data_IF_175839062678
#
_entry.id   IF_175839062678
#
_cell.length_a   1.000
_cell.length_b   1.000
_cell.length_c   1.000
_cell.angle_alpha   90.00
_cell.angle_beta   90.00
_cell.angle_gamma   90.00
#
_symmetry.space_group_name_H-M   'P 1'
#
loop_
_entity.id
_entity.type
_entity.pdbx_description
1 polymer ?
#
# COMPACT_ATOMS: atom_id res chain seq x y z
N UNK A 1 18.48 34.45 21.49
CA UNK A 1 18.64 33.00 21.63
C UNK A 1 17.35 32.16 21.35
N UNK A 2 16.16 32.66 22.35
CA UNK A 2 14.74 31.89 22.34
C UNK A 2 14.35 31.90 21.39
N UNK A 3 13.95 33.02 20.31
CA UNK A 3 13.54 33.01 18.87
C UNK A 3 13.99 32.16 17.55
N UNK A 4 15.52 31.75 17.88
CA UNK A 4 16.69 31.17 16.89
C UNK A 4 16.16 29.22 17.41
N UNK A 5 16.03 29.07 18.50
CA UNK A 5 15.54 27.73 19.06
C UNK A 5 14.66 27.58 19.08
N UNK A 6 13.48 28.91 18.85
CA UNK A 6 12.31 28.05 18.19
C UNK A 6 11.76 27.54 16.76
N UNK A 7 12.88 27.97 15.96
CA UNK A 7 12.85 28.24 14.62
C UNK A 7 13.69 26.96 14.07
N UNK A 8 14.70 26.56 14.77
CA UNK A 8 15.69 24.82 15.00
C UNK A 8 14.44 24.03 15.44
N UNK A 9 13.68 23.83 16.51
CA UNK A 9 12.60 23.02 16.76
C UNK A 9 11.66 22.90 15.77
N UNK A 10 11.29 23.84 15.06
CA UNK A 10 10.10 23.42 14.08
C UNK A 10 10.77 22.98 12.64
N UNK A 11 12.21 23.35 12.77
CA UNK A 11 12.82 22.89 11.60
C UNK A 11 13.14 21.38 11.66
N UNK A 12 13.61 20.76 12.71
CA UNK A 12 13.62 19.41 13.11
C UNK A 12 12.24 18.70 13.16
N UNK A 13 11.29 19.29 13.31
CA UNK A 13 9.66 18.44 13.56
C UNK A 13 9.37 18.60 11.94
N UNK A 14 9.68 19.39 10.80
CA UNK A 14 10.04 18.81 9.48
C UNK A 14 10.64 17.56 9.01
N UNK A 15 11.65 17.11 9.11
CA UNK A 15 12.39 15.94 9.01
C UNK A 15 12.24 14.53 9.92
N UNK A 16 10.70 14.66 10.62
CA UNK A 16 10.84 13.27 10.93
C UNK A 16 10.18 12.93 10.12
N UNK A 17 10.74 12.00 9.56
CA UNK A 17 9.64 11.07 8.26
C UNK A 17 8.56 11.13 8.95
N UNK A 18 7.38 11.11 8.31
CA UNK A 18 5.63 10.95 8.54
C UNK A 18 5.76 9.47 8.22
N UNK A 19 6.18 8.40 9.23
CA UNK A 19 6.19 7.18 9.21
C UNK A 19 4.88 6.96 9.00
N UNK A 20 4.38 6.45 7.71
CA UNK A 20 3.10 6.31 6.70
C UNK A 20 3.27 5.25 7.74
N UNK A 21 2.78 4.41 8.70
CA UNK A 21 1.96 3.28 9.05
C UNK A 21 1.28 2.41 7.71
N UNK A 22 1.78 1.72 7.05
CA UNK A 22 0.76 1.60 6.14
C UNK A 22 0.13 -0.02 6.89
N UNK A 23 -0.99 0.24 7.76
CA UNK A 23 -1.61 -0.70 8.42
C UNK A 23 -2.15 -1.68 7.24
N UNK A 24 -1.18 -2.74 7.72
CA UNK A 24 -1.80 -4.43 7.36
C UNK A 24 -2.38 -5.12 7.19
N UNK A 25 -3.69 -4.70 6.72
CA UNK A 25 -4.87 -4.74 6.23
C UNK A 25 -5.17 -6.31 6.33
N UNK A 26 -5.85 -6.53 7.62
CA UNK A 26 -5.54 -8.37 7.82
C UNK A 26 -7.27 -8.64 7.15
N UNK A 27 -6.92 -9.30 6.30
CA UNK A 27 -8.33 -9.82 5.60
C UNK A 27 -8.92 -11.05 5.65
N UNK A 28 -10.07 -11.52 6.45
CA UNK A 28 -11.16 -11.88 7.03
C UNK A 28 -10.81 -13.41 6.11
N UNK A 29 -10.42 -14.62 5.89
CA UNK A 29 -10.68 -15.50 4.83
C UNK A 29 -11.24 -17.14 5.37
N UNK A 30 -11.75 -18.06 5.06
CA UNK A 30 -12.00 -19.43 5.54
C UNK A 30 -11.06 -20.08 4.40
N UNK A 31 -10.78 -21.44 5.19
CA UNK A 31 -10.61 -22.62 4.21
C UNK A 31 -11.73 -23.26 3.48
N UNK A 32 -10.93 -24.38 3.13
CA UNK A 32 -11.99 -25.18 2.34
C UNK A 32 -13.55 -26.04 3.40
N UNK A 33 -12.33 -26.36 4.61
CA UNK A 33 -13.83 -26.97 5.20
C UNK A 33 -14.53 -26.04 5.95
N UNK A 34 -14.19 -24.86 6.34
CA UNK A 34 -14.81 -23.92 7.09
C UNK A 34 -15.93 -23.17 6.27
N UNK A 35 -15.60 -22.68 4.82
CA UNK A 35 -16.44 -22.53 3.69
C UNK A 35 -17.23 -23.58 3.61
N UNK A 36 -17.39 -24.68 3.53
CA UNK A 36 -18.06 -26.08 3.08
C UNK A 36 -19.40 -25.98 4.38
N UNK A 37 -18.53 -25.58 5.55
CA UNK A 37 -19.55 -25.64 6.74
C UNK A 37 -20.36 -24.17 7.09
N UNK A 38 -19.89 -23.17 6.37
CA UNK A 38 -20.39 -22.12 6.48
C UNK A 38 -21.90 -21.84 4.72
N UNK A 39 -21.57 -23.20 4.45
CA UNK A 39 -22.76 -23.12 3.27
C UNK A 39 -23.35 -24.38 3.77
N UNK A 40 -23.51 -25.43 4.12
CA UNK A 40 -24.28 -26.12 4.76
C UNK A 40 -23.96 -27.34 3.90
N UNK A 41 -22.48 -27.55 3.35
CA UNK A 41 -22.43 -29.11 2.78
C UNK A 41 -21.73 -29.38 3.48
N UNK A 42 -21.87 -30.65 3.58
CA UNK A 42 -21.58 -32.33 4.42
C UNK A 42 -20.55 -32.35 3.74
N UNK A 43 -19.44 -32.98 4.45
CA UNK A 43 -18.16 -33.27 3.55
C UNK A 43 -17.47 -33.84 4.58
N UNK A 44 -16.14 -35.28 4.00
CA UNK A 44 -15.18 -36.03 4.88
C UNK A 44 -14.13 -35.70 5.07
N UNK A 45 -13.26 -34.85 5.63
CA UNK A 45 -11.84 -34.50 5.36
C UNK A 45 -11.07 -35.12 6.04
N UNK A 46 -11.31 -36.52 6.73
CA UNK A 46 -10.31 -37.32 6.87
C UNK A 46 -9.30 -37.61 7.01
N UNK A 47 -9.25 -37.36 5.39
CA UNK A 47 -8.21 -37.81 4.55
C UNK A 47 -7.63 -36.69 3.82
N UNK A 48 -7.91 -35.20 4.24
CA UNK A 48 -7.59 -33.77 3.54
C UNK A 48 -6.91 -33.17 4.65
N UNK A 49 -6.25 -32.43 4.52
CA UNK A 49 -4.97 -31.31 4.88
C UNK A 49 -4.46 -30.31 4.35
N UNK A 50 -4.69 -29.13 4.61
CA UNK A 50 -4.14 -27.59 3.97
C UNK A 50 -2.97 -27.64 4.20
N UNK A 51 -2.07 -27.58 3.66
CA UNK A 51 -0.63 -27.47 4.14
C UNK A 51 -0.09 -26.43 3.33
N UNK A 52 1.03 -25.39 3.43
CA UNK A 52 1.85 -24.30 2.18
C UNK A 52 2.30 -25.00 0.92
N UNK A 53 2.59 -26.28 1.09
CA UNK A 53 3.16 -26.80 -0.58
C UNK A 53 2.35 -27.12 -1.45
N UNK A 54 0.54 -26.69 -1.26
CA UNK A 54 -0.72 -26.68 -2.25
C UNK A 54 -0.04 -25.85 -2.47
N UNK A 55 -0.93 -26.09 -4.19
CA UNK A 55 -1.46 -24.61 -4.86
C UNK A 55 -2.86 -23.91 -3.92
N UNK A 56 -2.77 -23.24 -4.42
CA UNK A 56 -3.49 -21.71 -3.47
C UNK A 56 -4.79 -21.36 -4.87
N UNK A 57 -5.74 -21.82 -4.20
CA UNK A 57 -7.45 -21.25 -5.07
C UNK A 57 -8.02 -20.13 -4.25
N UNK A 58 -7.46 -19.31 -4.42
CA UNK A 58 -8.43 -17.95 -4.22
C UNK A 58 -9.65 -17.95 -5.04
N UNK A 59 -10.63 -18.14 -3.52
CA UNK A 59 -12.41 -17.79 -4.10
C UNK A 59 -12.77 -16.78 -3.69
N UNK A 60 -13.15 -15.70 -4.24
CA UNK A 60 -14.02 -15.02 -3.81
C UNK A 60 -15.06 -15.15 -3.95
N UNK A 61 -15.99 -15.11 -3.06
CA UNK A 61 -17.58 -15.81 -2.92
C UNK A 61 -18.56 -15.13 -2.14
N UNK A 62 -19.53 -15.17 -2.73
CA UNK A 62 -21.01 -14.98 -1.64
C UNK A 62 -21.90 -15.59 -0.95
N UNK A 63 -21.73 -15.39 0.54
CA UNK A 63 -22.52 -16.63 1.19
C UNK A 63 -23.82 -17.11 0.75
N UNK A 64 -24.19 -17.79 0.43
CA UNK A 64 -25.63 -17.88 -0.25
C UNK A 64 -25.55 -17.78 -1.71
N UNK A 65 -24.17 -17.96 -2.39
CA UNK A 65 -24.92 -18.42 -3.65
C UNK A 65 -24.39 -19.21 -4.25
N UNK A 66 -25.41 -19.50 -5.38
CA UNK A 66 -25.85 -20.74 -6.10
C UNK A 66 -24.51 -21.39 -6.86
N UNK A 67 -23.97 -20.36 -7.51
CA UNK A 67 -22.67 -20.89 -8.07
C UNK A 67 -21.37 -21.09 -7.26
N UNK A 68 -21.22 -20.47 -6.19
CA UNK A 68 -20.62 -20.46 -5.35
C UNK A 68 -20.12 -21.69 -4.65
N UNK A 69 -21.60 -21.82 -4.18
CA UNK A 69 -21.84 -23.49 -3.31
C UNK A 69 -21.46 -24.67 -4.30
N UNK A 70 -22.17 -24.58 -5.98
CA UNK A 70 -21.67 -25.58 -6.59
C UNK A 70 -20.14 -25.61 -7.23
N UNK A 71 -19.24 -24.70 -6.74
CA UNK A 71 -17.60 -24.87 -7.18
C UNK A 71 -17.69 -25.28 -5.94
N UNK A 72 -18.03 -24.96 -4.87
CA UNK A 72 -17.03 -25.88 -3.24
C UNK A 72 -17.56 -27.01 -3.35
N UNK A 73 -19.06 -27.53 -4.25
CA UNK A 73 -18.97 -28.97 -3.80
C UNK A 73 -18.61 -29.61 -5.13
N UNK A 74 -18.05 -29.00 -6.19
CA UNK A 74 -17.47 -29.54 -6.96
C UNK A 74 -15.54 -29.54 -6.43
N UNK A 75 -15.03 -28.52 -5.77
CA UNK A 75 -14.04 -28.56 -4.54
C UNK A 75 -14.34 -29.97 -4.27
N UNK A 76 -15.14 -30.52 -3.33
CA UNK A 76 -15.49 -31.31 -2.61
C UNK A 76 -15.34 -32.89 -2.70
N UNK A 77 -15.91 -32.71 -3.95
CA UNK A 77 -16.43 -33.94 -4.80
C UNK A 77 -14.73 -34.41 -5.38
N UNK A 78 -13.66 -34.11 -5.68
CA UNK A 78 -12.35 -33.95 -5.67
C UNK A 78 -11.44 -34.21 -5.04
N UNK A 79 -11.84 -33.67 -3.41
CA UNK A 79 -10.52 -34.41 -2.64
C UNK A 79 -9.73 -35.37 -2.77
N UNK A 80 -10.38 -36.56 -2.54
CA UNK A 80 -10.06 -37.96 -2.77
C UNK A 80 -9.02 -37.78 -3.48
N UNK A 81 -9.15 -37.15 -4.94
CA UNK A 81 -8.16 -37.92 -6.29
C UNK A 81 -6.96 -36.54 -5.80
N UNK A 82 -7.82 -35.39 -5.82
CA UNK A 82 -6.84 -34.14 -5.94
C UNK A 82 -6.23 -33.43 -4.86
N UNK A 83 -6.65 -33.63 -3.83
CA UNK A 83 -6.66 -32.99 -2.35
C UNK A 83 -5.39 -32.75 -2.12
N UNK A 84 -4.63 -33.40 -2.27
CA UNK A 84 -3.21 -33.14 -1.68
C UNK A 84 -2.34 -32.02 -2.61
N UNK A 85 -3.32 -32.03 -3.65
CA UNK A 85 -2.42 -30.67 -4.58
C UNK A 85 -3.15 -29.25 -4.52
N UNK A 86 -4.22 -28.84 -3.99
CA UNK A 86 -4.64 -27.57 -3.28
C UNK A 86 -5.20 -27.55 -1.95
N UNK A 87 -4.99 -25.96 -1.86
CA UNK A 87 -5.62 -25.65 -0.95
C UNK A 87 -6.55 -24.42 -0.82
N UNK A 88 -7.52 -24.03 -0.08
CA UNK A 88 -8.28 -23.02 -0.81
C UNK A 88 -8.09 -22.07 0.20
N UNK A 89 -7.73 -20.30 0.16
CA UNK A 89 -8.12 -20.00 0.68
C UNK A 89 -9.77 -18.66 0.07
N UNK A 90 -10.78 -19.30 0.98
CA UNK A 90 -11.90 -17.97 0.10
C UNK A 90 -12.16 -17.12 1.14
N UNK A 91 -12.76 -15.89 0.17
CA UNK A 91 -13.05 -14.75 0.50
C UNK A 91 -14.85 -14.04 0.63
N UNK A 92 -15.42 -13.78 1.68
CA UNK A 92 -16.37 -13.49 1.73
C UNK A 92 -16.74 -12.34 0.91
N UNK A 93 -17.36 -11.44 0.08
CA UNK A 93 -17.44 -10.40 -0.59
C UNK A 93 -18.45 -9.85 -0.60
N UNK A 94 -19.68 -10.32 -0.38
CA UNK A 94 -21.03 -9.61 0.25
C UNK A 94 -21.32 -8.64 1.20
N UNK A 95 -20.74 -9.35 2.68
CA UNK A 95 -20.95 -9.00 3.82
C UNK A 95 -19.79 -8.72 4.42
N UNK A 96 -18.52 -8.56 3.69
CA UNK A 96 -17.34 -7.62 3.86
C UNK A 96 -16.59 -7.11 3.01
N UNK A 97 -16.67 -5.87 3.20
CA UNK A 97 -15.96 -4.81 2.07
C UNK A 97 -14.71 -4.70 2.21
N UNK A 98 -14.05 -5.53 2.84
CA UNK A 98 -12.51 -4.95 2.67
C UNK A 98 -12.30 -6.36 1.74
N UNK A 99 -12.78 -7.20 1.92
CA UNK A 99 -12.73 -8.39 0.96
C UNK A 99 -13.20 -7.98 -0.76
N UNK A 100 -14.43 -7.62 -0.58
CA UNK A 100 -14.78 -6.76 -1.48
C UNK A 100 -14.02 -5.83 -2.42
N UNK A 101 -13.19 -5.02 -1.97
CA UNK A 101 -12.03 -4.37 -2.42
C UNK A 101 -10.94 -5.10 -3.10
N UNK A 102 -10.78 -5.89 -2.18
CA UNK A 102 -9.46 -6.96 -2.38
C UNK A 102 -9.87 -7.63 -3.87
N UNK A 103 -10.88 -8.30 -3.73
CA UNK A 103 -11.51 -8.79 -5.24
C UNK A 103 -11.48 -7.64 -6.21
N UNK A 104 -11.83 -6.76 -6.20
CA UNK A 104 -11.60 -5.50 -7.38
C UNK A 104 -10.13 -5.20 -7.69
N UNK A 105 -9.26 -5.10 -6.60
CA UNK A 105 -7.97 -5.08 -6.82
C UNK A 105 -6.87 -6.04 -7.84
N UNK A 106 -7.43 -7.39 -6.59
CA UNK A 106 -7.02 -8.41 -8.37
C UNK A 106 -7.68 -8.11 -9.20
N UNK A 107 -8.79 -8.46 -9.84
CA UNK A 107 -9.30 -8.81 -11.02
C UNK A 107 -8.71 -7.54 -11.97
N UNK A 108 -8.22 -6.13 -11.26
CA UNK A 108 -7.75 -5.16 -11.96
C UNK A 108 -6.34 -5.72 -12.27
N UNK A 109 -5.10 -6.07 -11.18
CA UNK A 109 -3.94 -6.70 -11.08
C UNK A 109 -4.05 -7.73 -12.17
N UNK A 110 -4.86 -8.58 -12.79
CA UNK A 110 -5.18 -9.52 -13.48
C UNK A 110 -5.52 -9.38 -14.60
N UNK A 111 -5.96 -8.37 -15.09
CA UNK A 111 -6.48 -7.16 -16.01
C UNK A 111 -8.05 -8.00 -16.48
N UNK A 112 -8.41 -8.32 -15.68
CA UNK A 112 -10.15 -9.12 -15.59
C UNK A 112 -10.99 -8.78 -14.71
N UNK A 113 -11.76 -8.03 -15.22
CA UNK A 113 -12.69 -7.37 -13.95
C UNK A 113 -13.78 -8.33 -13.23
N UNK A 114 -13.47 -8.34 -12.11
CA UNK A 114 -14.28 -8.89 -11.18
C UNK A 114 -16.16 -8.30 -11.43
N UNK A 115 -16.81 -9.36 -12.31
CA UNK A 115 -18.52 -8.37 -12.47
C UNK A 115 -19.21 -9.05 -11.28
N UNK A 116 -18.82 -10.63 -11.02
CA UNK A 116 -19.45 -11.43 -9.55
C UNK A 116 -18.80 -12.53 -9.35
N UNK A 117 -19.83 -12.94 -8.39
CA UNK A 117 -19.49 -14.26 -7.70
C UNK A 117 -19.75 -15.74 -8.27
N UNK A 118 -18.61 -16.84 -8.43
CA UNK A 118 -17.55 -16.84 -7.51
C UNK A 118 -16.61 -16.19 -8.62
N UNK A 119 -15.75 -15.62 -8.00
CA UNK A 119 -14.41 -15.08 -8.84
C UNK A 119 -13.12 -16.27 -8.08
N UNK A 120 -12.61 -16.96 -9.31
CA UNK A 120 -11.53 -17.67 -8.66
C UNK A 120 -10.55 -17.69 -9.66
N UNK A 121 -9.08 -17.90 -8.43
CA UNK A 121 -7.95 -17.62 -8.82
C UNK A 121 -7.08 -18.36 -8.73
N UNK A 122 -5.89 -19.39 -9.87
CA UNK A 122 -5.27 -20.43 -8.90
C UNK A 122 -4.04 -19.35 -10.51
N UNK A 123 -3.36 -19.41 -9.90
CA UNK A 123 -1.83 -18.59 -10.05
C UNK A 123 -1.95 -17.48 -10.91
N UNK A 124 -2.27 -17.58 -12.29
CA UNK A 124 -2.21 -16.51 -13.59
C UNK A 124 -3.48 -16.49 -14.02
N UNK A 125 -4.25 -17.70 -13.57
CA UNK A 125 -5.38 -17.45 -14.27
C UNK A 125 -6.88 -17.43 -13.36
N UNK A 126 -8.03 -17.09 -14.17
CA UNK A 126 -9.02 -16.68 -13.46
C UNK A 126 -10.24 -17.09 -14.36
N UNK A 127 -11.07 -17.76 -12.98
CA UNK A 127 -12.30 -17.78 -13.62
C UNK A 127 -13.68 -17.03 -13.08
N UNK A 128 -14.24 -16.42 -13.62
CA UNK A 128 -15.42 -15.35 -13.77
C UNK A 128 -16.60 -15.94 -13.45
N UNK A 129 -16.87 -16.76 -12.69
CA UNK A 129 -17.95 -17.94 -12.44
C UNK A 129 -17.75 -18.92 -12.59
N UNK A 130 -18.32 -20.06 -12.39
CA UNK A 130 -18.26 -21.40 -12.15
C UNK A 130 -19.11 -22.01 -13.51
N UNK A 131 -19.06 -23.47 -13.71
CA UNK A 131 -19.99 -24.11 -14.85
C UNK A 131 -18.62 -25.39 -14.91
N UNK A 132 -19.94 -26.44 -14.92
CA UNK A 132 -18.91 -27.93 -14.89
C UNK A 132 -18.07 -28.07 -16.18
N UNK A 133 -18.40 -27.37 -17.17
CA UNK A 133 -17.34 -27.51 -18.39
C UNK A 133 -16.17 -26.64 -18.05
N UNK A 134 -15.77 -26.28 -17.12
CA UNK A 134 -14.80 -25.89 -16.71
C UNK A 134 -13.64 -26.64 -15.61
N UNK A 135 -14.05 -27.60 -15.17
CA UNK A 135 -13.24 -28.69 -14.26
C UNK A 135 -12.27 -29.46 -14.62
N UNK A 136 -12.75 -29.37 -15.91
CA UNK A 136 -10.92 -29.94 -16.64
C UNK A 136 -9.99 -28.99 -16.91
N UNK A 137 -10.16 -27.31 -16.85
CA UNK A 137 -9.02 -26.23 -17.29
C UNK A 137 -9.01 -25.91 -15.56
N UNK A 138 -9.61 -26.52 -14.47
CA UNK A 138 -9.62 -26.12 -12.97
C UNK A 138 -8.39 -27.22 -12.69
N UNK A 139 -8.66 -27.90 -12.91
CA UNK A 139 -7.49 -29.12 -12.65
C UNK A 139 -6.39 -29.05 -13.07
N UNK A 140 -6.12 -28.92 -14.20
CA UNK A 140 -5.00 -28.21 -14.84
C UNK A 140 -4.10 -27.09 -14.28
N UNK A 141 -4.79 -25.83 -13.77
CA UNK A 141 -4.61 -24.79 -13.47
C UNK A 141 -4.59 -25.30 -11.82
N UNK A 142 -4.75 -26.23 -11.16
CA UNK A 142 -4.20 -26.83 -9.95
C UNK A 142 -2.74 -27.40 -10.11
N UNK A 143 -2.82 -28.64 -10.87
CA UNK A 143 -1.44 -28.73 -11.54
C UNK A 143 -0.24 -28.40 -11.62
N UNK A 144 -0.75 -27.19 -12.82
CA UNK A 144 0.14 -26.52 -13.28
C UNK A 144 0.75 -24.91 -12.15
N UNK A 145 -0.13 -24.72 -11.15
CA UNK A 145 0.46 -24.27 -9.73
C UNK A 145 0.98 -25.45 -8.69
N UNK A 146 0.73 -26.40 -8.50
CA UNK A 146 1.60 -27.10 -8.18
C UNK A 146 2.89 -28.02 -8.16
N UNK A 147 2.68 -27.83 -9.22
CA UNK A 147 4.19 -28.50 -10.02
C UNK A 147 5.19 -27.19 -9.96
N UNK A 148 4.86 -26.34 -10.42
CA UNK A 148 5.08 -24.60 -9.84
C UNK A 148 5.95 -24.35 -9.01
N UNK A 149 5.70 -24.75 -7.39
CA UNK A 149 5.36 -24.51 -6.07
C UNK A 149 5.00 -23.15 -5.98
N UNK A 150 4.03 -22.66 -6.73
CA UNK A 150 3.42 -21.04 -6.55
C UNK A 150 3.95 -20.12 -7.26
N UNK A 151 4.79 -20.62 -8.15
CA UNK A 151 6.09 -19.29 -8.49
C UNK A 151 5.32 -18.07 -9.10
N UNK A 152 4.09 -17.65 -9.05
CA UNK A 152 3.36 -16.48 -9.41
C UNK A 152 1.94 -17.42 -8.28
N UNK A 153 2.19 -15.71 -7.47
CA UNK A 153 1.29 -15.93 -6.64
C UNK A 153 0.68 -14.33 -6.64
N UNK A 154 -0.93 -14.26 -7.04
CA UNK A 154 -1.39 -12.78 -6.89
C UNK A 154 -1.55 -11.96 -5.96
N UNK A 155 -1.49 -12.59 -4.58
CA UNK A 155 -1.85 -11.58 -3.37
C UNK A 155 -0.28 -11.23 -3.41
N UNK A 156 0.86 -12.02 -3.22
CA UNK A 156 2.21 -11.42 -3.13
C UNK A 156 2.83 -10.24 -4.54
N UNK A 157 1.82 -10.45 -5.41
CA UNK A 157 2.19 -9.43 -6.99
C UNK A 157 1.32 -8.22 -6.11
N UNK A 158 0.16 -8.66 -5.93
CA UNK A 158 -0.67 -6.89 -5.51
C UNK A 158 0.26 -6.52 -3.84
N UNK A 159 0.93 -7.30 -3.41
CA UNK A 159 1.54 -6.67 -2.22
C UNK A 159 2.62 -5.64 -2.77
N UNK A 160 3.54 -6.57 -3.59
CA UNK A 160 4.74 -6.05 -4.48
C UNK A 160 4.34 -4.65 -5.12
N UNK A 161 3.05 -4.41 -6.00
CA UNK A 161 2.58 -3.58 -7.01
C UNK A 161 2.47 -2.35 -5.58
N UNK A 162 1.91 -2.52 -4.82
CA UNK A 162 1.27 -1.84 -3.52
C UNK A 162 2.44 -1.04 -3.23
N UNK A 163 4.03 -1.66 -2.76
CA UNK A 163 5.11 -0.87 -2.18
C UNK A 163 5.54 -0.33 -3.82
N UNK A 164 5.51 -0.48 -5.20
CA UNK A 164 6.13 -0.24 -5.91
C UNK A 164 5.44 1.29 -6.32
N UNK A 165 4.63 1.73 -5.96
CA UNK A 165 3.52 2.89 -6.02
C UNK A 165 4.36 3.79 -5.29
N UNK A 166 4.98 4.37 -4.09
CA UNK A 166 5.95 4.67 -3.74
C UNK A 166 7.14 5.29 -4.57
N UNK A 167 7.23 4.42 -5.72
CA UNK A 167 8.84 5.23 -6.32
C UNK A 167 8.48 5.48 -7.92
N UNK A 168 8.00 6.70 -8.00
CA UNK A 168 8.43 8.12 -9.43
C UNK A 168 7.23 7.71 -10.37
N UNK A 169 6.60 9.08 -10.03
CA UNK A 169 5.95 9.74 -11.21
C UNK A 169 4.25 9.82 -11.74
N UNK A 170 4.15 10.79 -11.48
CA UNK A 170 3.14 11.83 -12.22
C UNK A 170 2.02 11.22 -13.01
N UNK A 171 0.48 12.13 -12.69
CA UNK A 171 -0.55 12.27 -13.48
C UNK A 171 -1.51 10.91 -13.24
N UNK A 172 -2.72 11.44 -12.03
CA UNK A 172 -3.83 12.15 -12.17
C UNK A 172 -4.91 12.25 -11.32
N UNK A 173 -5.11 13.68 -10.73
CA UNK A 173 -6.03 13.92 -10.31
C UNK A 173 -6.96 13.59 -8.81
N UNK A 174 -6.15 13.87 -7.88
CA UNK A 174 -7.28 14.90 -6.68
C UNK A 174 -6.05 16.10 -5.98
N UNK A 175 -7.32 17.11 -6.05
CA UNK A 175 -6.76 18.70 -5.81
C UNK A 175 -6.14 18.62 -4.39
N UNK A 176 -5.77 17.88 -3.97
CA UNK A 176 -5.19 17.71 -2.33
C UNK A 176 -3.31 17.80 -2.72
N UNK A 177 -2.87 17.06 -3.37
CA UNK A 177 -1.71 16.39 -3.81
C UNK A 177 -1.10 17.96 -4.39
N UNK A 178 -1.47 18.63 -5.33
CA UNK A 178 -1.15 19.46 -6.12
C UNK A 178 -1.00 20.73 -4.84
N UNK A 179 -2.29 20.92 -3.62
CA UNK A 179 -2.03 21.46 -2.32
C UNK A 179 -0.67 21.25 -1.55
N UNK A 180 -0.58 20.47 -1.48
CA UNK A 180 0.52 20.53 -0.61
C UNK A 180 1.79 20.53 -1.39
N UNK A 181 2.18 20.47 -2.27
CA UNK A 181 3.08 20.46 -3.01
C UNK A 181 3.02 22.19 -3.42
N UNK A 182 1.94 23.21 -3.21
CA UNK A 182 2.21 24.43 -3.61
C UNK A 182 2.58 25.05 -2.04
N UNK A 183 2.05 24.27 -1.08
CA UNK A 183 1.84 24.80 0.46
C UNK A 183 3.69 24.71 0.85
N UNK A 184 4.37 23.67 0.45
CA UNK A 184 5.53 23.18 0.86
C UNK A 184 6.48 24.07 0.00
N UNK A 185 6.33 24.51 -1.13
CA UNK A 185 6.86 25.82 -2.59
C UNK A 185 6.83 26.94 -1.45
N UNK A 186 5.33 27.12 -1.24
CA UNK A 186 5.40 28.64 -0.25
C UNK A 186 6.54 28.43 1.09
N UNK A 187 6.20 27.43 1.97
CA UNK A 187 7.35 26.95 2.56
C UNK A 187 8.63 27.76 2.65
N UNK A 188 8.92 26.76 1.61
CA UNK A 188 10.12 27.46 1.18
C UNK A 188 10.71 28.68 0.51
N UNK A 189 9.55 29.56 0.10
CA UNK A 189 9.96 30.94 -0.16
C UNK A 189 9.76 31.52 0.79
N UNK A 190 8.71 31.40 2.02
CA UNK A 190 8.95 32.31 2.87
C UNK A 190 10.50 32.34 3.40
N UNK A 191 10.45 31.16 4.05
CA UNK A 191 11.84 30.77 4.81
C UNK A 191 13.11 31.57 4.34
N UNK A 192 13.11 31.17 2.90
CA UNK A 192 14.13 31.99 1.96
C UNK A 192 14.16 33.49 2.12
N UNK A 193 13.07 34.30 2.10
CA UNK A 193 12.95 35.29 2.11
C UNK A 193 13.44 35.94 3.65
N UNK A 194 13.05 35.01 4.60
CA UNK A 194 13.11 35.78 6.05
C UNK A 194 14.78 35.61 6.52
N UNK A 195 15.51 34.19 5.75
CA UNK A 195 16.90 34.00 5.85
C UNK A 195 17.89 35.77 5.67
N UNK A 196 17.07 35.57 4.18
CA UNK A 196 18.01 37.13 3.43
C UNK A 196 17.47 38.29 4.28
N UNK A 197 16.08 38.16 4.57
CA UNK A 197 15.66 39.53 5.44
C UNK A 197 16.60 39.70 6.92
N UNK A 198 17.45 38.73 7.21
CA UNK A 198 17.90 38.52 8.51
C UNK A 198 19.69 39.05 8.06
N UNK A 199 19.95 38.05 7.08
CA UNK A 199 21.27 38.53 6.51
C UNK A 199 21.74 40.15 6.51
N UNK A 200 20.38 40.55 5.40
CA UNK A 200 20.59 41.78 5.25
C UNK A 200 20.36 43.34 6.81
N UNK A 201 19.95 42.52 7.72
CA UNK A 201 19.76 43.34 8.97
C UNK A 201 21.00 43.28 9.85
N UNK A 202 21.56 42.13 9.38
CA UNK A 202 22.76 41.90 11.01
C UNK A 202 24.22 42.58 9.54
N UNK A 203 24.06 42.67 8.33
CA UNK A 203 25.14 43.75 7.53
C UNK A 203 24.90 45.02 7.84
N UNK A 204 23.76 45.25 7.99
CA UNK A 204 23.43 46.71 8.01
C UNK A 204 23.84 47.30 9.57
N UNK A 205 23.50 46.56 10.77
CA UNK A 205 24.42 46.93 12.05
C UNK A 205 25.68 46.76 11.90
N UNK A 206 26.07 45.80 10.99
CA UNK A 206 27.73 45.66 11.54
C UNK A 206 28.24 47.10 10.65
N UNK A 207 27.47 47.54 9.34
CA UNK A 207 28.07 48.83 8.84
C UNK A 207 27.99 50.27 9.69
N UNK A 208 26.65 50.71 10.49
CA UNK A 208 26.50 51.33 11.68
C UNK A 208 27.47 51.20 12.46
N UNK A 209 28.25 50.15 13.14
CA UNK A 209 29.35 50.03 14.12
C UNK A 209 30.27 50.14 13.48
N UNK A 210 30.76 49.99 12.11
CA UNK A 210 32.20 50.79 11.39
C UNK A 210 32.42 51.99 11.26
N UNK A 211 30.84 52.83 10.86
CA UNK A 211 31.00 53.72 10.84
C UNK A 211 31.33 54.33 11.93
N UNK A 212 30.71 54.19 13.32
CA UNK A 212 30.70 54.47 14.65
C UNK A 212 31.99 54.35 15.04
N UNK A 213 32.87 53.58 14.81
CA UNK A 213 34.37 53.14 15.46
C UNK A 213 35.48 53.69 13.99
N UNK A 214 35.13 54.45 12.85
CA UNK A 214 35.85 55.07 12.14
C UNK A 214 35.53 56.44 12.50
N UNK A 215 34.49 56.78 13.11
CA UNK A 215 34.12 58.43 13.44
C UNK A 215 34.93 58.81 15.29
N UNK A 216 34.98 57.63 15.91
CA UNK A 216 36.22 57.53 17.20
C UNK A 216 37.35 57.41 16.78
N UNK A 217 37.62 56.55 15.77
CA UNK A 217 39.28 56.71 15.48
C UNK A 217 39.21 57.99 14.72
N UNK A 218 38.77 58.76 13.85
CA UNK A 218 38.85 60.02 13.43
C UNK A 218 39.18 61.47 15.07
N UNK A 219 38.51 61.26 15.49
CA UNK A 219 38.13 61.93 16.80
C UNK A 219 39.53 61.70 17.81
N UNK A 220 39.83 60.72 17.49
CA UNK A 220 41.26 60.55 18.72
C UNK A 220 42.98 60.66 17.96
N UNK A 221 42.41 60.47 16.39
CA UNK A 221 43.89 60.94 15.98
C UNK A 221 43.88 62.67 15.97
N UNK A 222 42.89 63.56 15.96
CA UNK A 222 42.74 65.03 15.79
C UNK A 222 43.10 65.35 16.96
N UNK A 223 43.28 64.53 18.78
CA UNK A 223 43.60 65.17 19.50
C UNK A 223 45.38 64.68 19.88
N UNK A 224 45.96 64.04 19.00
CA UNK A 224 47.04 63.64 19.30
C UNK A 224 48.03 64.36 18.81
N UNK A 225 47.74 65.31 17.92
CA UNK A 225 48.56 66.10 17.02
C UNK A 225 48.47 68.01 17.64
N UNK A 226 48.14 68.23 18.37
CA UNK A 226 47.88 69.69 19.71
C UNK A 226 48.05 69.73 20.80
N UNK A 227 49.38 68.24 20.89
CA UNK A 227 49.93 68.58 22.44
C UNK A 227 51.84 68.85 21.74
#
# INVERSE_FOLDING_TARGET
>A
MKKVFLAILISVLCFIPFSVNAEEKEYKTLNLDEALKEEEIDHDFSNYKETDDQAIIYLFRGKGCAYCKKFLTYLNSIVDDYGKYFKVVSYEVWYDNDNAELMEKVGNLLGQKAEGVPYIVIGDKVFAGYAESYNDEIKEAIKKQYDSKNEYDVMKKLAESSDNSEETTTTKSSDTTALIIIVNLLFIAVATVIIVLFNNKNKLEIMDKLEEMDSVKKTKKGAKNEA
#
